data_IF_833245123579
#
_entry.id   IF_833245123579
#
_cell.length_a   1.000
_cell.length_b   1.000
_cell.length_c   1.000
_cell.angle_alpha   90.00
_cell.angle_beta   90.00
_cell.angle_gamma   90.00
#
_symmetry.space_group_name_H-M   'P 1'
#
loop_
_entity.id
_entity.type
_entity.pdbx_description
1 polymer ?
#
# COMPACT_ATOMS: atom_id res chain seq x y z
N UNK A 1 -0.55 6.05 -11.31
CA UNK A 1 -1.77 5.82 -10.45
C UNK A 1 -2.65 5.47 -12.37
N UNK A 2 -2.83 4.22 -12.96
CA UNK A 2 -3.64 4.60 -14.32
C UNK A 2 -4.65 4.53 -12.90
N UNK A 3 -5.65 6.16 -13.03
CA UNK A 3 -7.19 6.16 -12.83
C UNK A 3 -7.68 5.37 -14.27
N UNK A 4 -8.68 4.70 -13.62
CA UNK A 4 -9.86 4.28 -14.75
C UNK A 4 -10.46 5.31 -14.93
N UNK A 5 -10.71 5.32 -16.18
CA UNK A 5 -11.46 6.52 -17.11
C UNK A 5 -12.82 6.09 -17.27
N UNK A 6 -13.76 5.91 -15.93
CA UNK A 6 -14.69 5.87 -15.79
C UNK A 6 -16.48 6.46 -16.65
N UNK A 7 -15.81 7.78 -17.30
CA UNK A 7 -16.52 8.75 -18.29
C UNK A 7 -16.78 7.39 -19.62
N UNK A 8 -15.38 7.04 -20.14
CA UNK A 8 -15.08 6.36 -21.34
C UNK A 8 -16.63 4.95 -21.23
N UNK A 9 -16.70 4.65 -19.71
CA UNK A 9 -17.61 2.90 -19.92
C UNK A 9 -18.68 3.16 -20.04
N UNK A 10 -19.55 1.91 -20.30
CA UNK A 10 -21.11 1.88 -20.17
C UNK A 10 -21.94 1.81 -18.93
N UNK A 11 -22.86 2.19 -19.05
CA UNK A 11 -23.57 1.78 -17.85
C UNK A 11 -23.59 0.20 -17.51
N UNK A 12 -23.71 -0.34 -18.01
CA UNK A 12 -23.40 -2.19 -17.73
C UNK A 12 -22.10 -2.42 -17.08
N UNK A 13 -21.08 -1.79 -17.61
CA UNK A 13 -19.50 -2.25 -17.10
C UNK A 13 -19.50 -1.19 -16.07
N UNK A 14 -20.23 0.04 -15.97
CA UNK A 14 -19.70 0.57 -14.59
C UNK A 14 -20.86 -0.46 -13.26
N UNK A 15 -22.30 -0.52 -13.63
CA UNK A 15 -22.75 -1.33 -12.55
C UNK A 15 -21.98 -2.80 -12.00
N UNK A 16 -21.39 -3.19 -13.49
CA UNK A 16 -20.67 -4.46 -13.13
C UNK A 16 -19.06 -4.09 -12.36
N UNK A 17 -18.65 -3.14 -12.49
CA UNK A 17 -17.70 -2.54 -11.55
C UNK A 17 -18.13 -1.99 -9.91
N UNK A 18 -19.45 -1.67 -9.65
CA UNK A 18 -19.87 -1.13 -8.10
C UNK A 18 -20.42 -2.61 -8.03
N UNK A 19 -20.95 -3.33 -8.46
CA UNK A 19 -20.71 -5.09 -7.85
C UNK A 19 -19.69 -5.59 -7.40
N UNK A 20 -18.67 -5.67 -8.57
CA UNK A 20 -17.60 -6.31 -8.00
C UNK A 20 -16.73 -5.53 -6.34
N UNK A 21 -17.23 -4.64 -6.56
CA UNK A 21 -16.42 -3.71 -5.55
C UNK A 21 -17.18 -3.38 -4.23
N UNK A 22 -18.37 -4.53 -4.36
CA UNK A 22 -19.74 -4.66 -3.48
C UNK A 22 -19.82 -3.26 -2.88
N UNK A 23 -20.24 -2.26 -3.70
CA UNK A 23 -21.06 -1.02 -3.75
C UNK A 23 -22.20 -1.45 -3.59
N UNK A 24 -23.64 -0.62 -2.61
CA UNK A 24 -24.70 -1.06 -2.66
C UNK A 24 -25.46 0.53 -3.44
N UNK A 25 -26.96 0.32 -3.46
CA UNK A 25 -27.75 1.14 -4.12
C UNK A 25 -27.60 1.75 -5.31
N UNK A 26 -26.11 1.51 -6.15
CA UNK A 26 -25.77 1.48 -7.02
C UNK A 26 -26.99 1.32 -8.36
N UNK A 27 -27.60 0.12 -8.37
CA UNK A 27 -28.53 -0.33 -9.36
C UNK A 27 -29.59 0.89 -10.15
N UNK A 28 -29.96 1.54 -9.53
CA UNK A 28 -30.82 2.67 -9.46
C UNK A 28 -30.41 3.75 -9.99
N UNK A 29 -28.88 4.11 -9.72
CA UNK A 29 -28.09 5.54 -10.55
C UNK A 29 -28.14 5.53 -11.89
N UNK A 30 -28.22 6.36 -12.56
CA UNK A 30 -27.75 7.25 -13.43
C UNK A 30 -26.06 7.56 -14.07
N UNK A 31 -25.62 7.19 -15.25
CA UNK A 31 -24.17 7.13 -15.14
C UNK A 31 -23.51 8.51 -14.73
N UNK A 32 -23.76 9.24 -14.93
CA UNK A 32 -23.00 10.18 -13.98
C UNK A 32 -22.93 9.54 -12.46
N UNK A 33 -23.93 9.43 -11.54
CA UNK A 33 -24.03 9.14 -10.07
C UNK A 33 -22.79 8.13 -10.19
N UNK A 34 -23.10 6.77 -10.35
CA UNK A 34 -22.16 5.87 -11.03
C UNK A 34 -21.09 6.09 -11.00
N UNK A 35 -20.66 6.83 -12.27
CA UNK A 35 -19.01 7.52 -12.33
C UNK A 35 -18.87 8.03 -10.69
N UNK A 36 -19.39 8.79 -10.11
CA UNK A 36 -18.94 9.67 -9.21
C UNK A 36 -19.03 8.52 -7.96
N UNK A 37 -19.67 7.55 -8.04
CA UNK A 37 -20.35 6.59 -6.73
C UNK A 37 -18.12 5.98 -7.14
N UNK A 38 -18.44 5.17 -8.00
CA UNK A 38 -17.28 4.83 -8.17
C UNK A 38 -15.61 5.63 -8.31
N UNK A 39 -15.58 6.69 -8.20
CA UNK A 39 -14.25 7.66 -8.02
C UNK A 39 -14.56 7.41 -6.83
N UNK A 40 -15.42 7.98 -6.09
CA UNK A 40 -15.64 7.93 -4.23
C UNK A 40 -15.17 6.90 -4.00
N UNK A 41 -15.40 5.60 -4.20
CA UNK A 41 -15.02 4.10 -3.88
C UNK A 41 -13.87 3.36 -5.04
N UNK A 42 -13.19 4.62 -5.28
CA UNK A 42 -11.99 4.16 -5.86
C UNK A 42 -10.68 3.96 -4.77
N UNK A 43 -11.19 3.40 -3.78
CA UNK A 43 -10.14 3.21 -2.78
C UNK A 43 -8.74 2.98 -3.35
N UNK A 44 -7.45 3.55 -2.38
CA UNK A 44 -6.73 3.12 -2.88
C UNK A 44 -6.26 1.95 -2.51
N UNK A 45 -5.66 1.04 -3.18
CA UNK A 45 -5.05 -0.38 -2.93
C UNK A 45 -4.14 -0.12 -1.68
N UNK A 46 -3.88 -0.59 -0.62
CA UNK A 46 -3.15 -0.14 0.53
C UNK A 46 -2.73 -1.78 0.91
N UNK A 47 -1.14 -2.13 0.83
CA UNK A 47 -0.95 -3.39 1.61
C UNK A 47 -0.38 -2.53 3.14
N UNK A 48 -0.75 -2.77 3.85
CA UNK A 48 0.02 -2.86 5.57
C UNK A 48 1.33 -4.29 5.23
N UNK A 49 2.09 -2.95 5.65
CA UNK A 49 3.60 -3.85 5.71
C UNK A 49 3.90 -3.83 7.51
N UNK A 50 4.45 -4.83 7.84
CA UNK A 50 4.61 -4.73 9.50
C UNK A 50 6.23 -5.30 8.87
N UNK A 51 6.74 -5.00 10.53
CA UNK A 51 8.14 -4.44 10.77
C UNK A 51 8.82 -4.89 12.13
N UNK A 52 9.42 -6.05 12.89
CA UNK A 52 9.09 -6.42 13.78
C UNK A 52 10.78 -5.93 13.93
N UNK A 53 10.98 -5.42 15.01
CA UNK A 53 12.49 -4.51 15.68
C UNK A 53 12.86 -5.45 17.01
N UNK A 54 11.84 -6.21 17.26
CA UNK A 54 11.88 -7.26 18.56
C UNK A 54 13.35 -7.82 18.89
N UNK A 55 13.91 -6.02 19.85
CA UNK A 55 15.68 -6.72 19.37
C UNK A 55 16.38 -5.61 20.03
N UNK A 56 15.96 -4.56 19.41
CA UNK A 56 16.76 -3.15 19.27
C UNK A 56 15.61 -2.13 19.24
N UNK A 57 16.37 -0.60 19.79
CA UNK A 57 15.73 0.39 20.19
C UNK A 57 16.04 1.11 18.86
N UNK A 58 15.34 1.26 17.69
CA UNK A 58 15.54 1.94 16.28
C UNK A 58 15.25 3.16 16.22
N UNK A 59 13.91 3.90 17.77
CA UNK A 59 13.48 5.17 17.95
C UNK A 59 12.67 5.56 16.58
N UNK A 60 12.42 6.42 15.80
CA UNK A 60 11.99 7.08 14.94
C UNK A 60 12.21 5.92 13.51
N UNK A 61 11.24 4.90 13.56
CA UNK A 61 11.01 4.51 11.94
C UNK A 61 10.16 5.16 11.10
N UNK A 62 10.93 5.05 9.80
CA UNK A 62 10.28 5.84 8.76
C UNK A 62 10.42 5.29 7.31
N UNK A 63 9.35 4.72 6.19
CA UNK A 63 9.75 3.79 5.39
C UNK A 63 9.40 5.15 4.55
N UNK A 64 10.89 4.39 3.61
CA UNK A 64 10.67 5.43 2.13
C UNK A 64 10.42 4.49 0.78
N UNK A 65 9.09 4.37 -0.01
CA UNK A 65 8.94 4.00 -1.30
C UNK A 65 8.97 4.73 -2.20
N UNK A 66 9.38 3.92 -3.14
CA UNK A 66 9.30 4.01 -4.81
C UNK A 66 9.51 3.15 -5.90
N UNK A 67 8.96 3.40 -7.42
CA UNK A 67 8.98 2.20 -8.11
C UNK A 67 7.53 2.82 -9.22
N UNK A 68 7.48 1.79 -10.10
CA UNK A 68 6.56 1.71 -11.37
C UNK A 68 5.22 2.00 -10.45
N UNK A 69 4.35 0.99 -9.55
CA UNK A 69 3.16 0.93 -9.10
C UNK A 69 2.77 1.26 -7.96
N UNK A 70 3.87 2.41 -7.31
CA UNK A 70 3.87 3.58 -6.26
C UNK A 70 4.05 5.19 -6.51
N UNK A 71 3.38 5.53 -6.04
CA UNK A 71 3.47 7.06 -6.04
C UNK A 71 4.86 7.39 -4.97
N UNK A 72 6.49 7.72 -5.29
CA UNK A 72 7.21 8.00 -4.85
C UNK A 72 7.56 8.69 -3.92
N UNK A 73 7.96 8.29 -2.92
CA UNK A 73 8.12 9.68 -1.49
C UNK A 73 9.16 10.42 -1.77
N UNK A 74 9.08 11.35 -0.85
CA UNK A 74 10.66 12.19 -0.79
C UNK A 74 11.16 11.42 0.46
N UNK A 75 12.48 11.63 0.40
CA UNK A 75 13.43 11.25 1.74
C UNK A 75 12.98 11.78 2.94
N UNK A 76 12.70 11.57 4.06
CA UNK A 76 13.00 10.11 4.65
C UNK A 76 11.91 9.48 4.50
N UNK A 77 10.72 9.68 4.00
CA UNK A 77 9.33 9.06 3.91
C UNK A 77 8.83 9.25 4.47
N UNK A 78 7.94 8.20 4.79
CA UNK A 78 6.56 8.20 5.77
C UNK A 78 6.89 7.96 7.71
N UNK A 79 6.65 8.40 8.64
CA UNK A 79 6.96 7.97 10.19
C UNK A 79 6.09 6.91 9.82
N UNK A 80 6.15 5.31 10.58
CA UNK A 80 6.16 4.36 10.91
C UNK A 80 5.17 4.54 12.08
N UNK A 81 3.80 3.55 11.81
CA UNK A 81 2.84 3.65 13.29
C UNK A 81 3.26 2.75 14.13
N UNK A 82 3.10 2.28 15.28
CA UNK A 82 3.01 1.39 15.79
C UNK A 82 1.43 0.83 16.16
N UNK A 83 1.64 -0.84 16.55
CA UNK A 83 0.37 -1.54 16.84
C UNK A 83 1.50 -2.89 17.74
N UNK A 84 0.31 -3.87 18.17
CA UNK A 84 0.92 -5.09 19.15
C UNK A 84 2.05 -6.15 18.37
N UNK A 85 1.46 -5.62 17.27
CA UNK A 85 2.82 -6.58 16.24
C UNK A 85 4.05 -5.99 15.66
N UNK A 86 4.36 -4.58 16.48
CA UNK A 86 5.51 -3.88 16.16
C UNK A 86 4.93 -2.65 15.43
N UNK A 87 6.11 -2.28 14.33
CA UNK A 87 5.84 -1.00 13.39
C UNK A 87 5.02 -1.66 11.89
N UNK A 88 3.90 -0.29 11.74
CA UNK A 88 3.64 -1.02 10.20
C UNK A 88 3.47 0.38 9.48
N UNK A 89 3.27 0.26 8.40
CA UNK A 89 2.57 1.52 8.05
C UNK A 89 1.87 0.73 6.49
N UNK A 90 0.53 1.44 5.73
CA UNK A 90 -0.14 1.37 4.88
C UNK A 90 -0.30 2.12 4.21
N UNK A 91 0.62 1.21 2.52
CA UNK A 91 1.32 1.91 1.79
C UNK A 91 0.26 1.77 0.60
N UNK A 92 -0.04 2.96 -0.49
CA UNK A 92 -1.06 3.12 -1.28
C UNK A 92 0.11 2.39 -2.72
N UNK A 93 -0.40 1.51 -3.25
CA UNK A 93 0.05 0.98 -4.49
C UNK A 93 -1.44 0.86 -5.69
N UNK A 94 -0.46 0.52 -6.77
CA UNK A 94 -1.52 -0.11 -7.76
C UNK A 94 -1.65 -0.99 -8.63
N UNK A 95 -0.04 -1.71 -8.27
CA UNK A 95 0.02 -2.97 -8.42
C UNK A 95 0.91 -4.07 -8.10
N UNK A 96 2.05 -4.60 -8.85
CA UNK A 96 2.22 -5.73 -8.20
C UNK A 96 3.19 -5.82 -7.49
N UNK A 97 4.51 -5.24 -8.00
CA UNK A 97 6.11 -4.82 -7.10
C UNK A 97 6.06 -3.06 -7.17
N UNK A 98 6.97 -3.09 -5.62
CA UNK A 98 7.53 -1.74 -5.12
C UNK A 98 8.59 -2.14 -3.99
N UNK A 99 9.72 -0.97 -4.67
CA UNK A 99 10.91 -1.25 -3.59
C UNK A 99 10.15 0.05 -2.58
N UNK A 100 11.65 -0.69 -1.11
CA UNK A 100 10.94 0.34 0.19
C UNK A 100 12.00 0.28 1.13
N UNK A 101 12.52 1.05 1.26
CA UNK A 101 13.71 1.36 2.34
C UNK A 101 13.21 1.63 3.38
N UNK A 102 13.84 1.19 5.07
CA UNK A 102 13.50 1.69 6.13
C UNK A 102 14.59 2.51 6.51
N UNK A 103 14.39 3.57 7.84
CA UNK A 103 15.57 4.08 8.01
C UNK A 103 15.28 4.98 9.17
N UNK A 104 15.86 5.83 9.90
CA UNK A 104 16.02 6.44 11.02
C UNK A 104 15.47 7.69 11.06
N UNK A 105 15.45 8.07 9.78
CA UNK A 105 15.32 9.61 9.27
C UNK A 105 16.81 10.48 9.37
N UNK A 106 17.97 9.39 10.02
CA UNK A 106 19.04 9.94 9.54
C UNK A 106 19.92 9.35 8.53
N UNK A 107 20.83 8.86 9.22
CA UNK A 107 21.82 8.10 8.37
C UNK A 107 21.74 6.81 8.10
N UNK A 108 21.32 6.26 8.94
CA UNK A 108 21.46 4.68 8.99
C UNK A 108 19.73 4.44 8.09
N UNK A 109 19.63 3.11 7.72
CA UNK A 109 19.06 2.18 6.67
C UNK A 109 19.02 0.75 6.55
N UNK A 110 17.94 0.20 5.64
CA UNK A 110 17.99 -1.17 5.29
C UNK A 110 18.55 -0.79 3.87
N UNK A 111 18.84 -1.73 3.31
CA UNK A 111 19.35 -2.42 1.35
C UNK A 111 17.68 -1.70 0.93
N UNK A 112 17.71 -1.63 -0.45
CA UNK A 112 16.20 -2.17 -0.79
C UNK A 112 15.69 -3.31 -0.63
N UNK A 113 14.42 -3.30 0.19
CA UNK A 113 13.58 -4.49 0.05
C UNK A 113 12.37 -4.32 -0.58
N UNK A 114 11.62 -5.13 -1.71
CA UNK A 114 10.78 -5.58 -1.99
C UNK A 114 9.67 -6.44 -1.74
N UNK A 115 8.40 -4.94 -1.98
CA UNK A 115 7.35 -6.04 -1.88
C UNK A 115 6.86 -6.42 -2.98
N UNK A 116 6.15 -7.23 -3.16
CA UNK A 116 5.24 -7.87 -4.45
C UNK A 116 4.26 -9.11 -4.20
N UNK A 117 3.30 -8.57 -4.50
CA UNK A 117 1.83 -9.35 -4.95
C UNK A 117 1.80 -10.74 -4.21
N UNK A 118 2.52 -11.71 -4.79
CA UNK A 118 2.19 -12.78 -4.82
C UNK A 118 3.09 -13.19 -3.70
N UNK A 119 3.65 -12.55 -2.63
CA UNK A 119 4.03 -13.10 -1.29
C UNK A 119 3.16 -13.15 -0.47
N UNK A 120 3.03 -14.30 0.55
CA UNK A 120 1.70 -14.42 1.57
C UNK A 120 2.05 -14.22 2.56
N UNK A 121 2.78 -13.20 2.88
CA UNK A 121 3.30 -11.99 4.12
C UNK A 121 3.72 -11.00 3.60
N UNK A 122 3.48 -9.70 4.71
CA UNK A 122 4.56 -8.70 4.70
C UNK A 122 4.83 -8.44 5.64
N UNK A 123 5.50 -9.22 6.56
CA UNK A 123 6.29 -9.05 8.02
C UNK A 123 7.81 -9.06 7.66
N UNK A 124 8.76 -7.69 7.86
CA UNK A 124 9.92 -8.20 7.68
C UNK A 124 10.72 -7.74 9.13
N UNK A 125 11.94 -8.75 9.84
CA UNK A 125 12.11 -9.28 10.75
C UNK A 125 13.65 -8.67 10.85
N UNK A 126 13.80 -7.81 11.45
CA UNK A 126 15.49 -7.65 11.91
C UNK A 126 16.55 -8.84 12.49
N UNK A 127 17.07 -9.16 11.83
CA UNK A 127 17.87 -10.29 12.99
C UNK A 127 19.57 -10.06 12.37
N UNK A 128 20.45 -10.54 13.07
CA UNK A 128 22.17 -10.62 12.60
C UNK A 128 22.31 -9.01 11.81
N UNK A 129 21.75 -7.94 11.81
CA UNK A 129 22.08 -6.84 11.20
C UNK A 129 21.59 -6.87 9.90
N UNK A 130 20.58 -7.55 9.55
CA UNK A 130 19.71 -7.33 8.78
C UNK A 130 18.39 -7.85 8.40
N UNK A 131 17.31 -6.93 7.59
CA UNK A 131 16.26 -7.26 6.97
C UNK A 131 16.05 -8.42 6.63
N UNK A 132 15.22 -9.43 7.03
CA UNK A 132 14.74 -10.26 6.11
C UNK A 132 13.17 -10.47 6.31
N UNK A 133 12.21 -10.83 5.20
CA UNK A 133 10.92 -11.27 5.21
C UNK A 133 10.67 -12.31 6.11
N UNK A 134 9.61 -12.39 6.86
CA UNK A 134 9.56 -13.66 7.97
C UNK A 134 9.04 -14.68 6.98
N UNK A 135 9.81 -15.94 6.65
CA UNK A 135 9.58 -17.35 6.30
C UNK A 135 8.64 -17.88 7.32
N UNK A 136 7.77 -18.57 6.76
CA UNK A 136 7.02 -19.27 7.61
C UNK A 136 7.35 -20.21 8.64
#
# INVERSE_FOLDING_TARGET
MKKIDYQSLTVKELKELAKERGLVGYSSLRKAELVELLAQNEGEEVTRIHFDVSGEDWGDLYIHYFGNDVEATLWPGKKMKQDAQGYYYDIPHSGNDFAFVLNNGEYDQSDDLVFSKSATRYKYIYTDGHWKLSSN
#
